data_IF_256539438667
#
_entry.id   IF_256539438667
#
_cell.length_a   1.000
_cell.length_b   1.000
_cell.length_c   1.000
_cell.angle_alpha   90.00
_cell.angle_beta   90.00
_cell.angle_gamma   90.00
#
_symmetry.space_group_name_H-M   'P 1'
#
loop_
_entity.id
_entity.type
_entity.pdbx_description
1 polymer ?
#
# COMPACT_ATOMS: atom_id res chain seq x y z
N UNK A 1 1.07 14.67 28.86
CA UNK A 1 2.54 13.97 28.00
C UNK A 1 2.65 15.87 27.35
N UNK A 2 3.64 16.19 27.10
CA UNK A 2 3.96 17.29 26.57
C UNK A 2 3.72 16.96 24.97
N UNK A 3 3.20 15.97 24.26
CA UNK A 3 2.99 16.29 23.04
C UNK A 3 1.63 17.22 22.23
N UNK A 4 2.38 17.62 21.32
CA UNK A 4 1.48 18.36 20.51
C UNK A 4 0.29 17.58 19.77
N UNK A 5 -1.09 18.65 19.42
CA UNK A 5 -2.01 17.79 18.45
C UNK A 5 -2.86 18.93 18.04
N UNK A 6 -3.21 18.51 16.75
CA UNK A 6 -4.16 19.54 15.81
C UNK A 6 -5.66 18.75 16.54
N UNK A 7 -6.60 19.55 16.56
CA UNK A 7 -7.98 18.87 16.44
C UNK A 7 -8.91 20.00 15.19
N UNK A 8 -9.09 19.50 14.44
CA UNK A 8 -10.34 20.10 13.53
C UNK A 8 -11.65 19.22 13.93
N UNK A 9 -12.34 20.55 14.34
CA UNK A 9 -13.99 20.61 14.63
C UNK A 9 -14.71 21.12 12.62
N UNK A 10 -15.71 19.73 13.00
CA UNK A 10 -16.44 20.34 11.83
C UNK A 10 -15.82 20.01 10.36
N UNK A 11 -14.88 19.60 10.74
CA UNK A 11 -13.93 19.07 9.68
C UNK A 11 -13.41 18.05 9.25
N UNK A 12 -12.47 17.16 8.61
CA UNK A 12 -11.91 15.93 8.22
C UNK A 12 -10.36 16.50 7.59
N UNK A 13 -9.43 17.31 8.63
CA UNK A 13 -8.20 17.61 8.65
C UNK A 13 -8.48 18.70 7.36
N UNK A 14 -9.67 19.23 6.79
CA UNK A 14 -9.91 20.88 6.05
C UNK A 14 -9.23 22.46 6.98
N UNK A 15 -8.23 23.25 6.84
CA UNK A 15 -7.74 24.09 8.02
C UNK A 15 -9.12 25.28 7.38
N UNK A 16 -9.21 24.81 6.47
CA UNK A 16 -9.98 26.19 5.23
C UNK A 16 -11.40 26.43 5.91
N UNK A 17 -11.43 27.84 6.15
CA UNK A 17 -13.08 28.57 6.33
C UNK A 17 -13.04 27.94 8.14
N UNK A 18 -11.89 28.07 8.56
CA UNK A 18 -11.97 27.66 10.33
C UNK A 18 -11.03 28.44 11.07
N UNK A 19 -11.27 28.65 12.02
CA UNK A 19 -10.64 29.72 13.28
C UNK A 19 -9.80 28.73 14.04
N UNK A 20 -8.93 29.66 13.91
CA UNK A 20 -7.26 28.81 14.48
C UNK A 20 -7.35 29.42 16.08
N UNK A 21 -6.92 28.46 17.01
CA UNK A 21 -6.97 28.59 18.27
C UNK A 21 -5.68 27.61 18.72
N UNK A 22 -4.87 28.32 19.38
CA UNK A 22 -3.46 27.55 20.05
C UNK A 22 -3.25 27.77 21.28
N UNK A 23 -3.29 26.58 22.13
CA UNK A 23 -3.45 26.47 23.36
C UNK A 23 -1.85 25.54 23.77
N UNK A 24 -1.53 26.01 23.51
CA UNK A 24 0.48 25.82 23.83
C UNK A 24 0.51 24.28 22.70
N UNK A 25 0.44 23.42 23.81
CA UNK A 25 0.06 21.73 22.70
C UNK A 25 -0.70 21.66 22.12
N UNK A 26 -1.70 22.47 22.05
CA UNK A 26 -3.14 22.01 21.23
C UNK A 26 -3.24 22.87 20.61
N UNK A 27 -3.53 22.86 19.36
CA UNK A 27 -4.39 23.63 18.36
C UNK A 27 -5.15 23.04 17.51
N UNK A 28 -6.22 23.97 17.88
CA UNK A 28 -7.77 24.04 17.37
C UNK A 28 -8.13 24.71 16.01
N UNK A 29 -8.70 23.85 14.63
CA UNK A 29 -9.20 24.67 13.77
C UNK A 29 -10.51 24.52 14.28
N UNK A 30 -11.63 24.90 14.04
CA UNK A 30 -12.92 25.14 14.52
C UNK A 30 -13.94 25.52 13.06
N UNK A 31 -14.10 25.01 12.54
CA UNK A 31 -15.18 25.57 11.18
C UNK A 31 -16.35 26.83 11.18
N UNK A 32 -16.50 27.73 11.18
CA UNK A 32 -16.92 28.51 11.55
C UNK A 32 -18.56 28.55 10.93
N UNK A 33 -18.68 27.52 10.15
CA UNK A 33 -20.16 27.36 9.35
C UNK A 33 -20.75 26.31 9.81
N UNK A 34 -21.51 26.38 11.01
CA UNK A 34 -22.15 24.76 11.58
C UNK A 34 -22.78 24.17 10.69
N UNK A 35 -23.52 24.65 9.39
CA UNK A 35 -24.44 23.73 8.47
C UNK A 35 -23.50 22.72 7.36
N UNK A 36 -21.97 23.20 6.75
CA UNK A 36 -21.34 22.75 6.33
C UNK A 36 -20.17 21.92 7.69
N UNK A 37 -20.64 21.43 8.85
CA UNK A 37 -20.12 20.44 9.16
C UNK A 37 -20.00 19.22 9.13
N UNK A 38 -18.89 18.56 8.99
CA UNK A 38 -18.90 17.24 8.74
C UNK A 38 -18.37 16.72 10.13
N UNK A 39 -17.89 14.94 10.78
CA UNK A 39 -17.09 15.03 11.89
C UNK A 39 -15.97 15.50 12.04
N UNK A 40 -15.49 15.63 13.16
CA UNK A 40 -13.99 15.64 13.90
C UNK A 40 -13.01 14.88 13.89
N UNK A 41 -11.93 15.73 13.23
CA UNK A 41 -10.36 14.63 13.71
C UNK A 41 -9.47 15.10 14.72
N UNK A 42 -8.96 14.26 15.35
CA UNK A 42 -7.80 14.45 16.21
C UNK A 42 -6.44 14.26 15.78
N UNK A 43 -5.65 15.11 15.26
CA UNK A 43 -4.16 14.18 14.67
C UNK A 43 -3.17 14.73 15.15
N UNK A 44 -2.45 13.71 16.38
CA UNK A 44 -1.31 14.05 17.45
C UNK A 44 0.07 14.11 16.07
N UNK A 45 0.71 15.59 16.70
CA UNK A 45 1.13 15.58 15.88
C UNK A 45 3.15 15.01 15.67
N UNK A 46 2.91 14.02 16.67
CA UNK A 46 4.10 13.06 17.12
C UNK A 46 4.09 11.43 16.04
N UNK A 47 5.18 11.42 14.92
CA UNK A 47 4.85 10.28 14.54
C UNK A 47 4.75 8.64 14.93
N UNK A 48 5.62 8.69 15.91
CA UNK A 48 5.68 7.60 16.92
C UNK A 48 4.60 7.55 18.60
N UNK A 49 3.61 7.14 18.63
CA UNK A 49 2.91 7.10 19.88
C UNK A 49 2.57 5.99 20.68
N UNK A 50 3.35 5.41 21.69
CA UNK A 50 2.94 4.32 22.15
C UNK A 50 1.48 3.63 22.31
N UNK A 51 1.14 2.58 22.36
CA UNK A 51 0.03 1.21 21.89
C UNK A 51 -0.86 2.07 22.75
N UNK A 52 -0.41 2.01 24.51
CA UNK A 52 -0.91 2.26 25.22
C UNK A 52 -1.65 4.14 25.73
N UNK A 53 -1.11 4.69 24.83
CA UNK A 53 -1.46 6.53 24.33
C UNK A 53 -2.07 6.05 23.52
N UNK A 54 -2.09 5.59 22.48
CA UNK A 54 -2.97 5.46 21.06
C UNK A 54 -3.96 5.07 21.24
N UNK A 55 -4.47 4.12 22.59
CA UNK A 55 -5.63 3.99 22.84
C UNK A 55 -6.51 5.05 23.53
N UNK A 56 -5.48 5.77 24.64
CA UNK A 56 -6.33 6.73 25.40
C UNK A 56 -6.55 7.91 24.60
N UNK A 57 -5.76 8.18 23.17
CA UNK A 57 -5.99 9.12 22.82
C UNK A 57 -7.66 8.46 21.54
N UNK A 58 -7.79 7.42 20.72
CA UNK A 58 -8.58 6.90 20.06
C UNK A 58 -10.03 7.22 20.77
N UNK A 59 -10.03 6.79 22.42
CA UNK A 59 -11.37 7.06 23.26
C UNK A 59 -11.11 8.10 23.46
N UNK A 60 -10.45 9.17 23.67
CA UNK A 60 -10.66 10.33 24.18
C UNK A 60 -12.05 11.24 24.00
N UNK A 61 -12.07 11.23 22.59
CA UNK A 61 -12.90 12.02 21.64
C UNK A 61 -14.37 11.33 21.87
N UNK A 62 -14.52 10.44 21.64
CA UNK A 62 -16.05 10.04 22.02
C UNK A 62 -16.78 9.81 23.40
N UNK A 63 -15.66 9.77 24.50
CA UNK A 63 -15.70 9.79 25.55
C UNK A 63 -15.77 11.43 26.13
N UNK A 64 -15.31 11.80 25.92
CA UNK A 64 -15.29 14.03 26.39
C UNK A 64 -16.68 14.05 25.57
N UNK A 65 -17.01 13.65 24.71
CA UNK A 65 -18.62 13.75 24.07
C UNK A 65 -19.51 13.52 25.38
N UNK A 66 -19.57 12.25 25.46
CA UNK A 66 -20.49 11.84 26.29
C UNK A 66 -20.19 11.89 28.02
N UNK A 67 -19.62 12.34 28.33
CA UNK A 67 -19.15 13.28 29.49
C UNK A 67 -19.89 14.74 29.81
N UNK A 68 -19.33 15.72 28.68
CA UNK A 68 -19.65 16.81 28.44
C UNK A 68 -20.98 16.58 28.80
N UNK A 69 -21.56 15.89 27.64
CA UNK A 69 -23.41 16.19 27.41
C UNK A 69 -23.86 15.26 28.86
N UNK A 70 -23.79 14.45 29.84
CA UNK A 70 -23.70 13.82 31.37
C UNK A 70 -24.01 15.19 32.02
N UNK A 71 -22.64 15.99 31.64
CA UNK A 71 -22.58 17.20 32.76
C UNK A 71 -23.95 17.90 32.76
N UNK A 72 -23.89 18.66 31.58
CA UNK A 72 -24.92 19.43 30.81
C UNK A 72 -26.51 18.98 31.33
N UNK A 73 -26.17 17.44 30.96
CA UNK A 73 -27.86 17.02 31.21
C UNK A 73 -28.09 17.23 33.07
N UNK A 74 -26.79 16.60 34.00
CA UNK A 74 -26.84 16.87 35.25
C UNK A 74 -27.06 18.36 35.50
N UNK A 75 -26.79 19.38 35.07
CA UNK A 75 -27.21 21.03 35.46
C UNK A 75 -28.39 21.26 35.31
N UNK A 76 -28.78 20.66 34.01
CA UNK A 76 -30.18 21.03 33.36
C UNK A 76 -31.24 20.67 34.64
N UNK A 77 -31.13 19.70 35.46
CA UNK A 77 -32.42 19.20 36.09
C UNK A 77 -31.61 19.48 37.65
N UNK A 78 -30.49 19.41 37.87
CA UNK A 78 -30.01 20.19 39.40
C UNK A 78 -30.49 21.37 39.16
N UNK A 79 -30.67 22.48 38.48
CA UNK A 79 -31.02 23.76 38.46
C UNK A 79 -32.44 24.38 37.74
N UNK A 80 -33.11 23.53 37.70
CA UNK A 80 -34.25 23.71 37.18
C UNK A 80 -34.37 24.31 35.68
N UNK A 81 -33.54 24.11 34.71
CA UNK A 81 -33.79 25.13 33.86
C UNK A 81 -34.93 24.94 32.88
N UNK A 82 -34.86 26.09 32.34
CA UNK A 82 -36.40 26.04 31.20
C UNK A 82 -36.53 24.89 30.15
N UNK A 83 -38.04 24.33 30.13
CA UNK A 83 -37.98 23.09 29.36
C UNK A 83 -37.84 23.11 28.22
N UNK A 84 -37.78 24.38 27.15
CA UNK A 84 -37.14 23.82 26.07
C UNK A 84 -35.39 23.85 26.32
N UNK A 85 -34.76 24.25 26.57
CA UNK A 85 -33.75 23.91 27.19
C UNK A 85 -33.09 22.54 27.62
N UNK A 86 -33.87 22.10 28.71
CA UNK A 86 -33.94 20.41 29.08
C UNK A 86 -33.97 19.78 27.75
N UNK A 87 -34.97 19.76 27.28
CA UNK A 87 -35.57 19.37 26.02
C UNK A 87 -34.23 18.77 25.25
N UNK A 88 -33.55 20.01 24.80
CA UNK A 88 -32.01 20.74 23.79
C UNK A 88 -31.33 19.54 24.68
N UNK A 89 -30.67 19.77 25.66
CA UNK A 89 -29.91 19.06 26.49
C UNK A 89 -29.57 17.55 26.34
N UNK A 90 -31.25 16.71 26.19
CA UNK A 90 -31.64 15.38 26.65
C UNK A 90 -31.47 14.83 25.58
N UNK A 91 -31.40 15.54 24.13
CA UNK A 91 -31.36 15.32 22.65
C UNK A 91 -29.72 15.27 22.63
N UNK A 92 -29.30 16.33 22.94
CA UNK A 92 -27.81 16.24 22.84
C UNK A 92 -26.67 15.36 23.72
N UNK A 93 -27.47 14.94 24.59
CA UNK A 93 -26.94 13.75 25.31
C UNK A 93 -27.27 12.49 24.63
N UNK A 94 -29.08 12.27 24.11
CA UNK A 94 -29.10 11.19 23.08
C UNK A 94 -27.94 10.89 22.04
N UNK A 95 -27.77 12.16 21.13
CA UNK A 95 -26.84 11.65 20.36
C UNK A 95 -25.49 11.79 20.71
N UNK A 96 -24.89 12.47 21.99
CA UNK A 96 -23.99 11.94 21.92
C UNK A 96 -23.46 10.59 22.72
N UNK A 97 -24.27 9.76 23.04
CA UNK A 97 -24.29 8.55 22.85
C UNK A 97 -24.40 7.49 22.13
N UNK A 98 -25.46 8.14 21.03
CA UNK A 98 -25.66 7.51 19.63
C UNK A 98 -24.23 7.46 19.56
N UNK A 99 -23.36 8.83 19.06
CA UNK A 99 -22.15 9.31 18.33
C UNK A 99 -21.07 8.09 18.95
N UNK A 100 -20.88 8.12 20.21
CA UNK A 100 -20.15 6.83 21.08
C UNK A 100 -20.54 5.65 20.44
N UNK A 101 -21.63 4.97 20.41
CA UNK A 101 -22.04 3.61 20.42
C UNK A 101 -21.64 3.31 19.08
N UNK A 102 -21.97 4.14 17.65
CA UNK A 102 -21.44 4.06 16.62
C UNK A 102 -20.05 4.40 16.40
N UNK A 103 -19.28 5.10 16.91
CA UNK A 103 -17.97 5.18 16.77
C UNK A 103 -17.03 4.23 16.85
N UNK A 104 -17.54 3.68 18.15
CA UNK A 104 -16.83 2.48 18.76
C UNK A 104 -17.19 1.09 17.89
N UNK A 105 -18.50 0.54 17.54
CA UNK A 105 -18.45 -0.77 17.02
C UNK A 105 -17.29 -0.01 15.59
N UNK A 106 -17.04 -1.49 15.50
CA UNK A 106 -15.84 -1.61 14.62
C UNK A 106 -16.08 -2.09 13.05
N UNK A 107 -15.47 -1.10 12.10
CA UNK A 107 -15.90 -0.58 10.39
C UNK A 107 -14.94 -0.25 9.86
N UNK A 108 -14.90 -1.66 8.90
CA UNK A 108 -13.79 -1.19 8.39
C UNK A 108 -13.82 -0.21 6.78
N UNK A 109 -14.68 0.50 6.70
CA UNK A 109 -15.26 1.57 5.60
C UNK A 109 -14.26 2.62 5.84
N UNK A 110 -13.65 2.86 4.77
CA UNK A 110 -11.84 3.85 4.67
C UNK A 110 -12.91 5.34 4.70
N UNK A 111 -12.28 5.69 5.81
CA UNK A 111 -12.73 7.63 5.42
C UNK A 111 -11.58 8.23 4.95
N UNK A 112 -11.74 9.09 4.05
CA UNK A 112 -10.35 10.06 3.46
C UNK A 112 -10.57 11.39 3.60
N UNK A 113 -9.56 11.62 4.09
CA UNK A 113 -8.94 13.18 4.86
C UNK A 113 -8.65 13.91 3.95
N UNK A 114 -8.72 15.24 3.97
CA UNK A 114 -8.56 16.61 3.18
C UNK A 114 -6.86 16.05 2.45
N UNK A 115 -6.46 15.61 3.11
CA UNK A 115 -4.88 15.31 2.14
C UNK A 115 -4.63 14.41 1.71
N UNK A 116 -5.22 13.58 1.43
CA UNK A 116 -5.85 12.35 0.78
C UNK A 116 -5.85 11.08 1.40
N UNK A 117 -5.03 10.84 2.72
CA UNK A 117 -4.80 9.97 3.92
C UNK A 117 -6.11 9.09 4.26
N UNK A 118 -5.90 7.80 4.28
CA UNK A 118 -7.12 7.04 4.87
C UNK A 118 -7.11 6.95 6.08
N UNK A 119 -8.03 7.04 6.84
CA UNK A 119 -8.31 6.58 8.28
C UNK A 119 -9.47 5.88 8.73
N UNK A 120 -9.54 5.10 9.44
CA UNK A 120 -10.94 4.52 9.95
C UNK A 120 -11.54 4.75 11.36
N UNK A 121 -12.67 4.54 11.38
CA UNK A 121 -13.64 4.81 13.02
C UNK A 121 -12.77 4.30 13.90
N UNK A 122 -13.17 5.33 14.92
CA UNK A 122 -12.06 4.68 16.54
C UNK A 122 -12.09 3.13 16.94
N UNK A 123 -13.59 2.24 16.87
CA UNK A 123 -13.90 1.20 17.26
C UNK A 123 -12.88 0.18 16.33
N UNK A 124 -12.82 0.75 14.95
CA UNK A 124 -11.47 -0.20 14.37
C UNK A 124 -10.48 0.18 14.69
N UNK A 125 -9.88 1.30 14.73
CA UNK A 125 -8.64 1.53 15.28
C UNK A 125 -7.93 0.99 16.41
N UNK A 126 -9.28 1.20 17.65
CA UNK A 126 -9.25 0.76 19.00
C UNK A 126 -9.25 -1.02 19.11
N UNK A 127 -9.73 -1.40 17.96
CA UNK A 127 -9.15 -3.24 18.05
C UNK A 127 -8.27 -3.43 17.14
N UNK A 128 -7.86 -2.77 16.29
CA UNK A 128 -6.34 -3.01 16.15
C UNK A 128 -5.43 -2.82 17.45
N UNK A 129 -5.24 -1.49 18.31
CA UNK A 129 -4.41 -1.09 18.98
C UNK A 129 -4.28 -2.17 19.80
N UNK A 130 -5.56 -2.79 20.11
CA UNK A 130 -5.75 -4.00 21.17
C UNK A 130 -5.36 -5.32 20.78
N UNK A 131 -5.32 -5.56 19.97
CA UNK A 131 -4.59 -6.54 19.01
C UNK A 131 -3.21 -6.74 19.00
N UNK A 132 -2.61 -5.60 18.63
CA UNK A 132 -1.44 -4.99 19.04
C UNK A 132 -0.59 -5.07 20.04
N UNK A 133 -1.96 -4.46 21.21
CA UNK A 133 -0.92 -4.37 22.76
C UNK A 133 0.14 -5.55 23.25
N UNK A 134 -0.77 -7.02 22.73
CA UNK A 134 0.32 -8.16 23.08
C UNK A 134 1.06 -8.57 22.58
N UNK A 135 1.49 -7.88 21.43
CA UNK A 135 2.88 -8.31 20.92
C UNK A 135 3.98 -7.10 21.39
N UNK A 136 4.99 -7.92 21.33
CA UNK A 136 6.41 -7.50 21.81
C UNK A 136 6.56 -6.08 21.52
N UNK A 137 7.90 -5.33 22.07
CA UNK A 137 8.05 -4.08 21.52
C UNK A 137 9.03 -4.46 20.53
N UNK A 138 9.65 -5.36 20.05
CA UNK A 138 10.55 -5.88 19.49
C UNK A 138 9.15 -5.47 17.45
N UNK A 139 7.79 -5.51 17.66
CA UNK A 139 7.04 -5.56 16.88
C UNK A 139 6.93 -4.03 16.25
N UNK A 140 6.68 -3.48 17.74
CA UNK A 140 6.83 -1.61 17.03
C UNK A 140 8.11 -0.91 16.79
N UNK A 141 8.89 -1.48 17.11
CA UNK A 141 10.15 -1.11 16.48
C UNK A 141 10.50 -1.37 14.67
N UNK A 142 9.81 -2.72 14.54
CA UNK A 142 9.89 -3.26 13.07
C UNK A 142 9.04 -2.35 12.51
N UNK A 143 7.81 -2.04 13.08
CA UNK A 143 6.98 -1.05 12.22
C UNK A 143 7.25 -0.02 11.67
N UNK A 144 7.78 1.34 12.91
CA UNK A 144 8.38 2.35 12.70
C UNK A 144 9.58 1.77 11.35
N UNK A 145 10.75 1.02 11.32
CA UNK A 145 11.25 0.79 10.37
C UNK A 145 10.98 0.65 9.21
N UNK A 146 9.92 -0.16 8.65
CA UNK A 146 9.20 -0.08 7.47
C UNK A 146 8.31 1.14 7.68
N UNK A 147 8.12 1.89 8.16
CA UNK A 147 7.44 2.89 7.65
C UNK A 147 8.97 4.07 7.54
N UNK A 148 10.14 3.79 8.31
CA UNK A 148 10.81 4.39 7.46
C UNK A 148 11.36 3.87 6.30
N UNK A 149 10.74 3.22 5.75
CA UNK A 149 11.54 2.42 4.64
C UNK A 149 13.10 1.67 4.77
N UNK A 150 13.21 1.50 6.08
CA UNK A 150 14.54 0.38 6.31
C UNK A 150 14.27 -0.82 6.10
N UNK A 151 13.77 -1.19 5.19
CA UNK A 151 13.22 -2.03 4.65
C UNK A 151 13.83 -4.02 5.09
N UNK A 152 15.06 -4.22 4.86
CA UNK A 152 16.11 -4.43 5.59
C UNK A 152 16.06 -5.30 7.03
N UNK A 153 15.64 -4.32 7.76
CA UNK A 153 16.55 -3.85 9.53
C UNK A 153 14.92 -4.84 10.11
N UNK A 154 14.06 -3.59 9.30
CA UNK A 154 12.46 -4.03 9.49
C UNK A 154 11.92 -5.77 9.45
N UNK A 155 12.29 -6.30 8.58
CA UNK A 155 12.03 -7.98 7.88
C UNK A 155 12.96 -8.30 8.84
N UNK A 156 14.55 -8.57 9.11
CA UNK A 156 14.85 -9.32 10.21
C UNK A 156 14.17 -9.19 11.77
N UNK A 157 13.88 -7.77 11.88
CA UNK A 157 12.77 -8.18 13.35
C UNK A 157 11.64 -8.80 12.93
N UNK A 158 10.85 -8.82 11.99
CA UNK A 158 9.80 -9.42 11.73
C UNK A 158 9.90 -10.73 11.60
N UNK A 159 10.99 -11.36 11.18
CA UNK A 159 11.14 -12.96 11.48
C UNK A 159 11.87 -12.94 12.90
N UNK A 160 12.53 -12.39 13.07
CA UNK A 160 12.81 -12.92 14.68
C UNK A 160 11.44 -12.89 15.54
N UNK A 161 10.59 -12.34 15.44
CA UNK A 161 8.82 -12.80 16.08
C UNK A 161 8.37 -13.66 15.98
N UNK A 162 9.06 -14.07 14.52
CA UNK A 162 8.15 -15.33 14.61
C UNK A 162 8.94 -16.67 15.01
N UNK A 163 10.14 -16.62 15.54
CA UNK A 163 10.83 -17.75 16.34
C UNK A 163 9.53 -17.92 17.77
N UNK A 164 9.10 -17.28 18.20
CA UNK A 164 7.84 -17.15 19.33
C UNK A 164 6.65 -16.66 19.08
N UNK A 165 5.93 -16.40 18.29
CA UNK A 165 4.96 -16.04 17.76
C UNK A 165 4.10 -16.43 16.33
N UNK A 166 3.57 -17.23 16.15
CA UNK A 166 2.44 -17.65 14.89
C UNK A 166 1.58 -17.00 14.83
N UNK A 167 1.94 -15.64 14.32
CA UNK A 167 1.00 -14.91 13.54
C UNK A 167 0.74 -14.94 12.04
N UNK A 168 0.05 -14.74 11.36
CA UNK A 168 0.21 -14.65 9.54
C UNK A 168 0.27 -12.99 9.68
N UNK A 169 0.08 -12.33 10.14
CA UNK A 169 0.37 -10.77 9.74
C UNK A 169 1.97 -10.43 10.02
N UNK A 170 2.27 -11.22 11.44
CA UNK A 170 3.82 -10.99 11.44
C UNK A 170 4.40 -11.77 9.89
N UNK A 171 3.93 -12.85 9.43
CA UNK A 171 4.49 -13.62 8.36
C UNK A 171 4.06 -12.55 7.14
N UNK A 172 3.00 -11.98 6.91
CA UNK A 172 2.85 -10.89 5.69
C UNK A 172 4.05 -9.88 5.63
N UNK A 173 4.33 -9.54 6.77
CA UNK A 173 4.67 -7.96 7.38
C UNK A 173 6.53 -8.16 7.19
N UNK A 174 6.68 -9.28 7.49
CA UNK A 174 7.74 -10.16 7.58
C UNK A 174 8.33 -10.48 5.82
N UNK A 175 7.98 -11.05 5.04
CA UNK A 175 7.03 -11.12 3.29
C UNK A 175 7.29 -10.06 2.46
N UNK A 176 6.39 -9.14 3.11
CA UNK A 176 6.31 -8.22 2.02
C UNK A 176 7.87 -7.36 2.59
N UNK A 177 8.69 -6.96 3.82
CA UNK A 177 9.98 -6.17 4.21
C UNK A 177 10.87 -6.74 3.38
N UNK A 178 11.32 -7.81 3.20
CA UNK A 178 11.75 -8.64 2.34
C UNK A 178 11.58 -8.40 0.70
N UNK A 179 10.48 -8.36 0.61
CA UNK A 179 10.10 -7.77 -1.01
C UNK A 179 10.71 -6.17 -1.21
N UNK A 180 10.38 -5.24 -0.49
CA UNK A 180 10.77 -4.10 -0.60
C UNK A 180 12.18 -4.37 -0.34
N UNK A 181 12.96 -5.00 0.17
CA UNK A 181 14.41 -5.18 -0.20
C UNK A 181 15.02 -5.74 -1.36
N UNK A 182 14.30 -6.43 -1.88
CA UNK A 182 13.94 -7.09 -3.09
C UNK A 182 15.35 -8.50 -3.17
N UNK A 183 15.07 -9.16 -1.73
CA UNK A 183 15.68 -10.32 -0.92
C UNK A 183 14.58 -11.01 -1.26
N UNK A 184 14.44 -11.37 -3.01
CA UNK A 184 13.51 -12.73 -2.87
C UNK A 184 13.82 -13.75 -2.44
N UNK A 185 15.17 -14.24 -2.05
CA UNK A 185 15.35 -15.47 -1.48
C UNK A 185 14.49 -15.56 -0.24
N UNK A 186 14.67 -14.48 0.96
CA UNK A 186 14.48 -14.50 2.10
C UNK A 186 12.56 -14.85 1.94
N UNK A 187 12.25 -13.91 1.10
CA UNK A 187 10.68 -13.99 0.67
C UNK A 187 9.96 -15.33 0.21
N UNK A 188 10.87 -16.25 -0.33
CA UNK A 188 10.81 -17.71 -1.14
C UNK A 188 10.75 -18.52 0.22
N UNK A 189 11.88 -18.01 1.23
CA UNK A 189 12.24 -19.27 2.49
C UNK A 189 10.91 -19.07 3.74
N UNK A 190 10.76 -17.91 3.44
CA UNK A 190 9.82 -17.22 4.72
C UNK A 190 8.25 -17.58 3.89
N UNK A 191 8.06 -17.78 3.11
CA UNK A 191 7.02 -18.04 2.17
C UNK A 191 6.37 -19.22 2.04
N UNK A 192 7.72 -20.34 2.12
CA UNK A 192 7.21 -21.45 2.00
C UNK A 192 6.84 -22.23 3.68
N UNK A 193 7.31 -21.50 4.37
CA UNK A 193 6.69 -21.78 6.06
C UNK A 193 5.58 -21.33 6.12
N UNK A 194 5.32 -20.02 5.33
CA UNK A 194 3.66 -20.15 5.56
C UNK A 194 2.61 -20.53 4.84
N UNK A 195 3.20 -20.93 4.04
CA UNK A 195 2.02 -21.90 2.85
C UNK A 195 1.95 -23.17 4.03
N UNK A 196 2.56 -23.00 4.73
CA UNK A 196 2.47 -24.90 5.45
C UNK A 196 1.36 -24.20 6.61
N UNK A 197 1.29 -22.67 7.12
CA UNK A 197 0.36 -22.66 8.10
C UNK A 197 -1.51 -22.95 7.65
N UNK A 198 -1.63 -22.92 6.30
CA UNK A 198 -2.46 -22.62 5.19
C UNK A 198 -3.18 -21.24 5.21
N UNK A 199 -2.73 -19.76 6.19
CA UNK A 199 -3.61 -19.06 6.36
C UNK A 199 -3.14 -17.76 5.18
N UNK A 200 -2.17 -17.96 4.19
CA UNK A 200 -1.91 -17.48 3.12
C UNK A 200 -3.62 -16.61 2.68
N UNK A 201 -3.36 -14.72 2.37
CA UNK A 201 -4.07 -14.66 2.07
C UNK A 201 -3.66 -14.25 -0.11
N UNK A 202 -4.62 -13.68 -0.38
CA UNK A 202 -4.55 -13.13 -2.20
C UNK A 202 -3.47 -12.71 -2.43
N UNK A 203 -2.74 -11.42 -1.32
CA UNK A 203 -1.34 -10.75 -1.49
C UNK A 203 -0.20 -11.40 -1.22
N UNK A 204 -0.31 -12.30 0.20
CA UNK A 204 0.76 -12.97 0.46
C UNK A 204 1.10 -13.98 -0.51
N UNK A 205 0.26 -14.43 -1.42
CA UNK A 205 0.34 -15.77 -2.65
C UNK A 205 1.17 -14.88 -3.67
N UNK A 206 0.59 -13.77 -3.65
CA UNK A 206 1.31 -13.16 -5.27
C UNK A 206 2.30 -12.55 -5.12
N UNK A 207 2.88 -11.97 -3.79
CA UNK A 207 4.60 -11.31 -2.84
C UNK A 207 4.87 -12.79 -3.59
N UNK A 208 4.79 -13.80 -2.53
CA UNK A 208 5.58 -15.15 -2.77
C UNK A 208 5.46 -15.83 -4.49
N UNK A 209 4.66 -15.49 -4.77
CA UNK A 209 4.84 -15.65 -6.58
C UNK A 209 6.30 -14.94 -7.56
N UNK A 210 5.65 -13.89 -6.82
CA UNK A 210 6.24 -12.96 -7.55
C UNK A 210 7.81 -12.96 -6.93
N UNK A 211 8.42 -13.78 -5.78
CA UNK A 211 10.03 -14.14 -5.01
C UNK A 211 10.10 -15.47 -6.32
N UNK A 212 9.53 -16.20 -6.68
CA UNK A 212 9.65 -17.61 -7.03
C UNK A 212 9.89 -17.24 -8.65
N UNK A 213 9.28 -16.35 -8.96
CA UNK A 213 9.11 -15.53 -10.87
C UNK A 213 10.78 -14.98 -10.85
N UNK A 214 11.01 -14.25 -9.80
CA UNK A 214 12.75 -13.56 -9.64
C UNK A 214 13.81 -14.58 -9.91
N UNK A 215 13.50 -15.65 -8.98
CA UNK A 215 14.06 -16.87 -8.99
C UNK A 215 14.41 -18.09 -9.95
N UNK A 216 13.42 -17.25 -11.22
CA UNK A 216 13.27 -18.26 -12.29
C UNK A 216 12.54 -19.81 -12.20
N UNK A 217 11.92 -19.74 -10.88
CA UNK A 217 11.28 -20.92 -10.53
C UNK A 217 9.44 -20.72 -11.35
N UNK A 218 9.36 -20.61 -12.76
CA UNK A 218 7.76 -19.78 -13.02
C UNK A 218 7.34 -21.27 -13.00
N UNK A 219 7.24 -22.44 -13.20
CA UNK A 219 5.61 -23.06 -12.83
C UNK A 219 5.60 -22.71 -11.55
N UNK A 220 6.45 -23.06 -10.44
CA UNK A 220 5.78 -22.80 -8.98
C UNK A 220 5.11 -21.47 -8.62
N UNK A 221 5.67 -20.43 -9.39
CA UNK A 221 5.35 -19.05 -9.48
C UNK A 221 3.61 -18.58 -9.90
N UNK A 222 3.59 -19.45 -11.20
CA UNK A 222 2.13 -19.69 -11.74
C UNK A 222 1.16 -20.36 -11.02
N UNK A 223 1.74 -21.33 -10.56
CA UNK A 223 0.32 -22.17 -9.43
C UNK A 223 0.56 -21.16 -8.29
N UNK A 224 1.40 -20.06 -7.70
CA UNK A 224 0.95 -19.40 -6.70
C UNK A 224 -0.04 -18.25 -6.93
N UNK A 225 0.23 -17.74 -8.07
CA UNK A 225 -0.77 -16.74 -9.01
C UNK A 225 -1.96 -17.39 -9.36
N UNK A 226 -1.99 -18.21 -9.34
CA UNK A 226 -3.39 -18.99 -9.25
C UNK A 226 -4.22 -19.24 -8.07
N UNK A 227 -3.57 -19.72 -7.06
CA UNK A 227 -4.17 -19.33 -5.86
C UNK A 227 -4.70 -18.13 -5.61
N UNK A 228 -3.66 -16.87 -5.44
CA UNK A 228 -3.47 -15.81 -5.49
C UNK A 228 -5.54 -15.23 -5.98
N UNK A 229 -5.25 -15.46 -7.09
CA UNK A 229 -6.70 -15.27 -8.44
C UNK A 229 -7.67 -16.05 -7.67
N UNK A 230 -7.54 -17.27 -7.40
CA UNK A 230 -8.98 -18.21 -6.91
C UNK A 230 -9.11 -17.32 -5.68
N UNK A 231 -8.80 -16.77 -4.44
CA UNK A 231 -8.83 -16.07 -3.46
C UNK A 231 -9.87 -14.83 -4.23
N UNK A 232 -8.61 -13.57 -4.78
CA UNK A 232 -9.15 -12.76 -5.45
C UNK A 232 -9.02 -12.98 -6.51
N UNK A 233 -10.18 -12.53 -7.61
CA UNK A 233 -9.91 -12.93 -9.36
C UNK A 233 -9.87 -11.14 -10.00
N UNK A 234 -9.73 -10.32 -8.88
CA UNK A 234 -9.51 -8.60 -9.59
C UNK A 234 -8.46 -8.63 -8.93
N UNK A 235 -7.45 -9.70 -8.05
CA UNK A 235 -6.07 -8.76 -7.83
C UNK A 235 -5.30 -8.31 -8.76
N UNK A 236 -5.01 -7.49 -9.47
CA UNK A 236 -4.21 -6.71 -10.26
C UNK A 236 -3.06 -6.82 -10.37
N UNK A 237 -1.69 -7.08 -9.06
CA UNK A 237 -1.10 -7.48 -8.90
C UNK A 237 -0.51 -8.36 -8.93
N UNK A 238 -1.27 -9.84 -8.94
CA UNK A 238 -0.86 -10.73 -9.43
C UNK A 238 -1.40 -10.76 -10.72
N UNK A 239 -2.41 -10.41 -11.46
CA UNK A 239 -2.72 -10.75 -13.14
C UNK A 239 -1.15 -9.36 -13.75
N UNK A 240 -1.04 -8.35 -13.28
CA UNK A 240 0.34 -8.27 -13.88
C UNK A 240 1.55 -9.09 -13.54
N UNK A 241 1.69 -9.71 -12.95
CA UNK A 241 3.00 -10.29 -12.43
C UNK A 241 3.00 -11.86 -13.25
N UNK A 242 1.80 -12.69 -12.74
CA UNK A 242 1.76 -13.30 -13.69
C UNK A 242 1.64 -13.24 -15.25
N UNK A 243 1.03 -12.02 -15.81
CA UNK A 243 1.23 -11.76 -17.06
C UNK A 243 3.00 -11.73 -17.54
N UNK A 244 3.61 -11.07 -16.69
CA UNK A 244 5.27 -10.60 -16.82
C UNK A 244 5.66 -11.94 -16.67
N UNK A 245 5.12 -13.27 -15.80
CA UNK A 245 5.89 -14.72 -15.53
C UNK A 245 5.78 -15.17 -17.38
N UNK A 246 4.71 -15.05 -17.56
CA UNK A 246 4.17 -15.56 -18.67
C UNK A 246 5.15 -14.83 -20.07
N UNK A 247 5.68 -14.17 -20.03
CA UNK A 247 6.34 -13.17 -20.95
C UNK A 247 7.81 -13.80 -21.02
N UNK A 248 8.34 -14.02 -19.74
CA UNK A 248 9.95 -14.68 -19.70
C UNK A 248 9.53 -16.12 -20.23
N UNK A 249 8.08 -16.90 -20.06
CA UNK A 249 7.83 -18.19 -20.41
C UNK A 249 8.01 -17.83 -22.06
N UNK A 250 8.33 -17.09 -22.83
CA UNK A 250 7.46 -16.91 -24.18
C UNK A 250 5.94 -16.98 -24.51
N UNK A 251 5.00 -17.24 -23.30
CA UNK A 251 3.74 -17.16 -23.88
C UNK A 251 2.85 -16.12 -23.79
N UNK A 252 3.08 -15.49 -24.94
CA UNK A 252 2.51 -13.67 -25.08
C UNK A 252 1.52 -14.12 -25.35
N UNK A 253 0.70 -14.70 -25.93
CA UNK A 253 -1.18 -14.65 -25.80
C UNK A 253 -1.50 -14.62 -24.92
N UNK A 254 -1.05 -15.53 -24.01
CA UNK A 254 -1.81 -15.85 -21.99
C UNK A 254 -1.24 -14.57 -21.19
N UNK A 255 -0.08 -13.80 -21.49
CA UNK A 255 0.63 -12.77 -20.88
C UNK A 255 -0.46 -11.52 -21.27
N UNK A 256 -0.87 -11.21 -22.80
CA UNK A 256 -1.72 -10.28 -23.13
C UNK A 256 -2.81 -10.02 -22.62
N UNK A 257 -3.51 -11.50 -22.31
CA UNK A 257 -5.11 -11.36 -21.89
C UNK A 257 -4.78 -11.38 -20.62
N UNK A 258 -3.83 -11.74 -19.29
CA UNK A 258 -3.94 -10.74 -18.31
C UNK A 258 -3.64 -9.40 -17.47
N UNK A 259 -2.63 -8.73 -19.05
CA UNK A 259 -2.37 -7.67 -18.93
C UNK A 259 -3.91 -6.54 -19.12
N UNK A 260 -4.16 -7.12 -20.10
CA UNK A 260 -5.56 -6.64 -20.47
C UNK A 260 -6.17 -6.86 -19.60
N UNK A 261 -6.54 -7.49 -19.02
CA UNK A 261 -7.28 -7.49 -17.07
C UNK A 261 -7.31 -6.58 -16.21
N UNK A 262 -5.84 -6.94 -16.06
CA UNK A 262 -5.36 -5.96 -15.11
C UNK A 262 -5.41 -4.38 -15.76
N UNK A 263 -5.21 -3.95 -16.39
CA UNK A 263 -5.87 -2.56 -16.93
C UNK A 263 -7.28 -2.29 -17.26
N UNK A 264 -7.68 -2.91 -17.26
CA UNK A 264 -9.23 -2.85 -16.72
C UNK A 264 -9.57 -2.76 -15.93
N UNK A 265 -8.81 -2.95 -14.53
CA UNK A 265 -8.92 -2.96 -13.18
C UNK A 265 -8.41 -1.52 -12.73
N UNK A 266 -7.28 -1.08 -13.33
CA UNK A 266 -6.38 0.18 -13.68
C UNK A 266 -5.61 0.67 -14.50
N UNK A 267 -6.23 1.46 -15.13
CA UNK A 267 -6.24 2.13 -16.31
C UNK A 267 -5.11 2.66 -16.50
N UNK A 268 -4.55 3.41 -15.27
CA UNK A 268 -3.26 4.30 -14.86
C UNK A 268 -1.66 3.18 -14.42
N UNK A 269 -2.16 1.62 -14.47
CA UNK A 269 -1.18 0.70 -14.36
C UNK A 269 0.04 0.65 -15.90
N UNK A 270 0.97 1.48 -15.31
CA UNK A 270 2.31 2.06 -16.08
C UNK A 270 2.77 0.57 -17.08
N UNK A 271 3.40 0.19 -15.31
CA UNK A 271 3.45 -1.44 -15.80
C UNK A 271 2.90 -2.60 -16.80
N UNK A 272 1.76 -2.25 -16.37
CA UNK A 272 1.06 -3.25 -17.48
C UNK A 272 0.96 -2.97 -19.01
N UNK A 273 1.16 -1.95 -19.06
CA UNK A 273 1.08 -1.32 -20.36
C UNK A 273 2.32 -1.66 -21.37
N UNK A 274 3.23 -1.35 -20.41
CA UNK A 274 4.49 -1.67 -20.52
C UNK A 274 5.12 -2.98 -20.99
N UNK A 275 4.93 -3.93 -20.31
CA UNK A 275 4.80 -5.45 -20.78
C UNK A 275 3.70 -6.32 -21.83
N UNK A 276 2.91 -5.59 -21.39
CA UNK A 276 2.08 -6.12 -22.70
C UNK A 276 2.11 -5.43 -23.99
N UNK A 277 3.24 -4.19 -24.05
CA UNK A 277 3.69 -3.99 -25.38
C UNK A 277 4.74 -5.02 -25.87
N UNK A 278 5.42 -5.47 -24.85
CA UNK A 278 6.71 -5.88 -25.63
C UNK A 278 5.71 -7.18 -25.91
N UNK A 279 4.91 -7.78 -24.77
CA UNK A 279 4.43 -9.37 -25.45
C UNK A 279 3.87 -9.25 -26.83
N UNK A 280 3.00 -8.17 -27.38
CA UNK A 280 2.96 -7.68 -28.48
C UNK A 280 3.51 -7.43 -29.51
N UNK A 281 4.54 -6.89 -28.86
CA UNK A 281 6.41 -6.73 -30.40
C UNK A 281 6.56 -8.35 -30.29
N UNK A 282 6.73 -9.11 -29.33
CA UNK A 282 7.06 -10.46 -29.55
C UNK A 282 6.48 -11.13 -30.12
N UNK A 283 4.45 -11.03 -30.50
CA UNK A 283 3.57 -11.38 -31.57
C UNK A 283 4.05 -10.69 -32.84
N UNK A 284 4.84 -10.02 -33.35
CA UNK A 284 4.94 -9.17 -34.39
C UNK A 284 3.95 -8.24 -34.47
N UNK A 285 3.16 -7.47 -33.54
CA UNK A 285 1.88 -6.57 -33.54
C UNK A 285 3.18 -5.37 -33.15
N UNK A 286 4.13 -4.83 -33.59
CA UNK A 286 4.62 -4.15 -33.59
C UNK A 286 4.37 -2.43 -33.20
N UNK A 287 3.08 -2.03 -33.95
CA UNK A 287 2.99 -0.90 -34.44
C UNK A 287 1.98 -0.52 -32.79
N UNK A 288 1.35 -1.62 -32.66
CA UNK A 288 0.42 -1.69 -31.03
C UNK A 288 0.98 -1.89 -29.98
N UNK A 289 2.02 -2.66 -30.19
CA UNK A 289 3.46 -2.10 -29.02
C UNK A 289 4.52 -1.83 -28.52
N UNK A 290 4.39 -0.69 -29.44
CA UNK A 290 5.19 0.16 -29.48
C UNK A 290 4.08 1.80 -28.81
N UNK A 291 2.98 1.46 -28.88
CA UNK A 291 2.11 2.87 -29.13
C UNK A 291 1.86 2.16 -27.00
N UNK A 292 1.89 1.15 -26.64
CA UNK A 292 1.74 0.27 -25.48
C UNK A 292 2.52 1.26 -24.60
N UNK A 293 4.15 0.71 -24.89
CA UNK A 293 5.17 1.21 -24.29
C UNK A 293 5.36 2.97 -24.19
N UNK A 294 4.95 3.75 -24.84
CA UNK A 294 4.77 4.92 -25.29
C UNK A 294 3.70 5.68 -24.17
N UNK A 295 2.35 4.69 -24.14
CA UNK A 295 1.75 5.12 -23.34
C UNK A 295 1.78 4.94 -21.11
N UNK A 296 2.76 4.01 -21.50
CA UNK A 296 3.43 3.62 -20.60
C UNK A 296 4.18 4.75 -19.71
N UNK A 297 5.11 5.50 -20.89
CA UNK A 297 6.45 6.30 -20.23
C UNK A 297 5.82 7.99 -20.19
N UNK A 298 4.11 8.02 -20.58
CA UNK A 298 3.49 8.94 -20.72
C UNK A 298 2.69 9.17 -19.56
N UNK A 299 1.91 7.53 -18.87
CA UNK A 299 1.67 7.82 -17.63
C UNK A 299 3.24 7.85 -16.25
N UNK A 300 4.02 7.29 -16.55
CA UNK A 300 5.40 7.24 -15.49
C UNK A 300 6.36 7.21 -16.13
N UNK A 301 6.79 8.38 -16.30
CA UNK A 301 8.42 8.89 -16.60
C UNK A 301 9.54 7.85 -16.13
N UNK A 302 9.28 7.37 -15.13
CA UNK A 302 10.00 6.67 -14.30
C UNK A 302 9.87 5.51 -14.48
N UNK A 303 9.24 4.83 -15.07
CA UNK A 303 8.69 3.44 -15.24
C UNK A 303 10.21 2.65 -15.92
N UNK A 304 10.97 1.81 -15.28
CA UNK A 304 12.18 1.27 -16.01
C UNK A 304 11.89 0.57 -16.57
N UNK A 305 10.82 -0.37 -16.67
CA UNK A 305 10.21 -1.22 -17.75
C UNK A 305 9.57 -0.97 -19.07
N UNK A 306 9.59 0.43 -19.23
CA UNK A 306 8.87 0.78 -20.60
C UNK A 306 10.80 1.15 -21.12
N UNK A 307 11.28 1.58 -20.63
CA UNK A 307 13.37 1.41 -21.39
C UNK A 307 12.88 0.39 -21.64
N UNK A 308 13.31 -0.56 -20.54
CA UNK A 308 14.13 -1.94 -20.67
C UNK A 308 13.03 -2.77 -21.95
N UNK A 309 12.20 -2.42 -22.03
CA UNK A 309 11.02 -3.11 -22.90
C UNK A 309 11.05 -2.55 -24.54
N UNK A 310 11.32 -1.23 -24.73
CA UNK A 310 11.74 -0.69 -25.84
C UNK A 310 13.43 -1.32 -26.00
N UNK A 311 14.28 -1.23 -25.48
CA UNK A 311 15.67 -1.61 -25.08
C UNK A 311 15.48 -2.55 -25.76
N UNK A 312 15.05 -3.83 -25.15
CA UNK A 312 14.57 -4.97 -25.55
C UNK A 312 13.95 -4.88 -27.58
N UNK A 313 13.38 -4.42 -27.79
CA UNK A 313 12.40 -4.28 -29.29
C UNK A 313 14.19 -3.88 -29.80
N UNK A 314 14.74 -2.97 -29.89
CA UNK A 314 15.78 -2.37 -30.42
C UNK A 314 16.86 -3.61 -30.28
N UNK A 315 17.26 -4.21 -29.50
CA UNK A 315 18.01 -5.32 -29.02
C UNK A 315 17.70 -6.47 -30.36
N UNK A 316 16.59 -6.43 -30.43
CA UNK A 316 16.29 -7.87 -31.38
C UNK A 316 16.26 -7.19 -32.48
N UNK A 317 16.53 -5.95 -33.28
CA UNK A 317 16.92 -5.25 -34.41
C UNK A 317 18.26 -5.00 -34.78
N UNK A 318 18.74 -5.65 -34.01
CA UNK A 318 20.26 -5.18 -34.31
C UNK A 318 20.76 -3.64 -33.76
N UNK A 319 20.28 -2.97 -33.19
CA UNK A 319 20.35 -1.62 -33.32
C UNK A 319 20.51 -1.55 -32.09
N UNK A 320 21.47 -2.02 -31.56
CA UNK A 320 22.48 -2.36 -30.57
C UNK A 320 23.10 -1.03 -29.98
N UNK A 321 23.35 0.41 -30.49
CA UNK A 321 23.74 1.46 -29.42
C UNK A 321 22.96 1.81 -28.86
N UNK A 322 21.42 2.20 -29.73
CA UNK A 322 20.22 2.45 -29.10
C UNK A 322 19.50 1.61 -27.85
N UNK A 323 19.56 0.03 -28.28
CA UNK A 323 19.26 -0.72 -26.97
C UNK A 323 20.13 -0.23 -25.64
N UNK A 324 21.37 -0.23 -26.24
CA UNK A 324 22.84 0.34 -24.69
C UNK A 324 22.65 1.19 -23.94
N UNK A 325 21.42 2.39 -24.79
CA UNK A 325 21.23 3.51 -23.66
C UNK A 325 20.11 3.38 -23.24
N UNK A 326 19.08 2.99 -23.62
CA UNK A 326 17.80 2.32 -23.41
C UNK A 326 18.08 1.80 -21.96
N UNK A 327 18.66 0.15 -21.97
CA UNK A 327 18.98 -0.13 -20.67
C UNK A 327 19.84 0.66 -19.54
N UNK A 328 20.96 1.27 -20.05
CA UNK A 328 21.53 2.35 -18.96
C UNK A 328 20.49 3.07 -18.33
N UNK A 329 19.49 3.79 -18.91
CA UNK A 329 18.15 4.29 -18.46
C UNK A 329 17.29 3.76 -17.67
N UNK A 330 17.18 2.18 -18.12
CA UNK A 330 15.97 1.89 -16.91
C UNK A 330 17.02 1.00 -15.75
N UNK A 331 18.25 1.31 -15.79
CA UNK A 331 19.01 0.61 -15.03
C UNK A 331 19.26 1.92 -13.69
N UNK A 332 19.22 3.41 -14.22
CA UNK A 332 19.50 4.37 -13.51
C UNK A 332 18.13 4.44 -12.91
N UNK A 333 17.03 4.29 -13.62
CA UNK A 333 15.95 4.51 -13.20
C UNK A 333 15.53 3.64 -11.76
N UNK A 334 16.22 2.13 -12.24
CA UNK A 334 15.85 1.02 -11.11
C UNK A 334 16.78 0.35 -11.39
N UNK A 335 17.73 0.02 -10.48
CA UNK A 335 19.43 -0.50 -10.76
C UNK A 335 18.48 -2.13 -10.05
N UNK A 336 17.71 -2.47 -10.11
CA UNK A 336 17.40 -3.81 -9.73
C UNK A 336 16.21 -4.26 -10.64
N UNK A 337 15.86 -3.42 -11.80
CA UNK A 337 15.13 -4.16 -13.10
C UNK A 337 15.77 -5.59 -13.03
N UNK A 338 14.82 -6.29 -13.63
CA UNK A 338 14.95 -8.13 -13.78
C UNK A 338 15.53 -7.96 -15.06
N UNK A 339 16.66 -8.63 -15.11
CA UNK A 339 17.21 -9.39 -16.11
C UNK A 339 18.44 -7.64 -17.16
N UNK A 340 18.72 -6.12 -16.07
CA UNK A 340 18.84 -5.67 -16.77
C UNK A 340 20.16 -5.35 -17.02
N UNK A 341 21.03 -6.12 -16.01
CA UNK A 341 22.70 -6.99 -15.96
C UNK A 341 23.23 -7.20 -16.83
N UNK A 342 22.27 -8.36 -17.53
CA UNK A 342 22.56 -9.53 -18.22
C UNK A 342 22.05 -8.72 -19.62
N UNK A 343 21.36 -8.01 -20.27
CA UNK A 343 20.90 -7.16 -21.54
C UNK A 343 21.85 -6.41 -21.87
N UNK A 344 22.19 -5.28 -20.71
CA UNK A 344 23.48 -4.86 -20.66
C UNK A 344 24.71 -4.91 -21.06
N UNK A 345 24.94 -6.54 -20.31
CA UNK A 345 26.56 -7.34 -20.38
C UNK A 345 26.19 -7.86 -22.07
N UNK A 346 25.52 -8.54 -22.29
CA UNK A 346 25.14 -8.62 -23.56
C UNK A 346 24.89 -7.89 -24.76
N UNK A 347 24.44 -6.54 -24.47
CA UNK A 347 24.64 -6.33 -25.56
C UNK A 347 26.36 -5.57 -26.09
N UNK A 348 26.57 -5.08 -24.68
CA UNK A 348 28.30 -4.37 -24.73
C UNK A 348 28.91 -5.59 -25.66
N UNK A 349 28.76 -7.21 -25.66
CA UNK A 349 29.77 -8.05 -26.01
C UNK A 349 29.34 -8.27 -27.81
N UNK A 350 27.97 -7.86 -27.77
CA UNK A 350 28.06 -8.07 -29.24
C UNK A 350 28.24 -6.23 -29.90
N UNK A 351 28.59 -5.50 -29.67
CA UNK A 351 28.97 -4.18 -29.61
C UNK A 351 30.45 -4.16 -30.32
N UNK A 352 30.97 -4.90 -29.17
CA UNK A 352 32.32 -5.70 -29.29
C UNK A 352 33.19 -6.09 -30.32
N UNK A 353 31.95 -6.87 -30.19
CA UNK A 353 32.50 -8.24 -31.66
C UNK A 353 32.02 -8.07 -32.69
N UNK A 354 31.28 -6.89 -33.35
CA UNK A 354 30.64 -6.69 -34.41
C UNK A 354 29.91 -7.53 -34.91
N UNK A 355 28.86 -7.95 -34.38
CA UNK A 355 28.45 -9.72 -34.99
C UNK A 355 26.55 -8.78 -35.13
N UNK A 356 25.77 -9.42 -36.01
CA UNK A 356 24.41 -9.00 -36.07
C UNK A 356 23.68 -10.36 -35.07
N UNK A 357 22.35 -10.12 -34.85
CA UNK A 357 22.22 -11.02 -34.17
C UNK A 357 22.07 -12.45 -34.02
N UNK A 358 22.32 -13.35 -33.84
CA UNK A 358 21.81 -14.46 -34.24
C UNK A 358 20.68 -15.06 -33.26
N UNK A 359 18.98 -15.20 -34.06
CA UNK A 359 17.56 -15.32 -33.22
C UNK A 359 18.10 -16.64 -32.64
N UNK A 360 18.35 -15.79 -31.22
CA UNK A 360 17.92 -16.70 -29.71
C UNK A 360 16.43 -17.40 -29.73
N UNK A 361 16.18 -18.10 -29.91
CA UNK A 361 15.17 -19.42 -30.15
C UNK A 361 14.60 -19.96 -28.75
#
# INVERSE_FOLDING_TARGET
TKQKATIYIGSYGDPQRSIKINLGVLQIFFRYNPFAWRLGLCVPSAKTISISKSIVYTLAGPLASIIIATISCYFAFAYDLHGFLKLFLIVFFGSALLDLLVNLIPNNIPIELYDGSIVYNDGYNLKQLLNYKHLPKKYSKAADLYEEQKFADAAVLFEQLLDNIEDERIFSLAINSYLQDKNYKKVKELGDKFLLTGKMNADDFSIVALSYSQLELHDQALELYDKSLQLNPDNEYSLCNKGYTLTLMNKFEEAIALFDRAIELDKDSAFSYANRGLAKIKLGLTVEGLQDIKHSSDLDQNNAYSYKNLGIYHFDRGEFDKALQLFISAKELDNMTHMIDELLQATKNLLVEGKQPTNMD
#
